data_IF_945896188292
#
_entry.id   IF_945896188292
#
_cell.length_a   1.000
_cell.length_b   1.000
_cell.length_c   1.000
_cell.angle_alpha   90.00
_cell.angle_beta   90.00
_cell.angle_gamma   90.00
#
_symmetry.space_group_name_H-M   'P 1'
#
loop_
_entity.id
_entity.type
_entity.pdbx_description
1 polymer ?
#
# COMPACT_ATOMS: atom_id res chain seq x y z
N UNK A 1 -21.06 4.49 0.63
CA UNK A 1 -20.85 3.43 -0.27
C UNK A 1 -21.84 2.16 0.80
N UNK A 2 -22.77 2.13 -0.21
CA UNK A 2 -24.26 1.55 0.58
C UNK A 2 -24.08 -0.09 0.21
N UNK A 3 -24.35 -0.93 0.92
CA UNK A 3 -24.52 -1.93 0.39
C UNK A 3 -25.25 -2.84 -1.01
N UNK A 4 -25.54 -2.01 -1.25
CA UNK A 4 -26.19 -2.23 -2.56
C UNK A 4 -25.23 -2.40 -3.93
N UNK A 5 -24.56 -1.38 -3.58
CA UNK A 5 -24.06 -0.51 -4.61
C UNK A 5 -22.53 -2.18 -5.23
N UNK A 6 -22.05 -2.18 -3.69
CA UNK A 6 -21.14 -3.24 -3.80
C UNK A 6 -22.04 -4.78 -4.00
N UNK A 7 -23.00 -5.06 -4.16
CA UNK A 7 -23.35 -6.05 -4.53
C UNK A 7 -24.02 -5.66 -6.44
N UNK A 8 -23.95 -4.82 -7.10
CA UNK A 8 -24.03 -4.65 -8.34
C UNK A 8 -23.21 -4.62 -9.02
N UNK A 9 -22.09 -4.47 -8.42
CA UNK A 9 -20.28 -4.38 -8.62
C UNK A 9 -19.77 -6.21 -8.69
N UNK A 10 -20.26 -7.02 -7.27
CA UNK A 10 -19.74 -8.30 -7.70
C UNK A 10 -20.86 -8.99 -8.84
N UNK A 11 -21.87 -8.82 -9.39
CA UNK A 11 -22.86 -9.33 -10.37
C UNK A 11 -22.41 -8.97 -11.74
N UNK A 12 -22.00 -8.12 -11.94
CA UNK A 12 -21.43 -7.21 -13.08
C UNK A 12 -20.03 -7.94 -13.54
N UNK A 13 -19.31 -8.19 -12.28
CA UNK A 13 -17.94 -9.10 -12.71
C UNK A 13 -18.08 -10.72 -13.26
N UNK A 14 -19.23 -11.00 -11.91
CA UNK A 14 -19.50 -12.26 -12.12
C UNK A 14 -20.14 -12.81 -13.59
N UNK A 15 -21.05 -12.22 -14.10
CA UNK A 15 -21.57 -12.45 -15.30
C UNK A 15 -20.46 -12.34 -16.37
N UNK A 16 -19.55 -11.53 -16.26
CA UNK A 16 -18.32 -11.23 -17.25
C UNK A 16 -17.38 -13.04 -17.03
N UNK A 17 -16.97 -12.99 -16.02
CA UNK A 17 -16.15 -14.79 -15.29
C UNK A 17 -17.02 -15.53 -15.73
N UNK A 18 -18.15 -15.72 -15.79
CA UNK A 18 -18.99 -17.05 -15.88
C UNK A 18 -19.13 -17.28 -17.31
N UNK A 19 -18.88 -16.29 -18.03
CA UNK A 19 -18.30 -16.61 -19.92
C UNK A 19 -17.11 -16.96 -20.42
N UNK A 20 -16.18 -16.71 -19.68
CA UNK A 20 -14.80 -17.10 -19.93
C UNK A 20 -14.43 -16.28 -20.94
N UNK A 21 -15.22 -15.16 -21.64
CA UNK A 21 -14.73 -14.23 -22.35
C UNK A 21 -13.61 -13.37 -22.27
N UNK A 22 -12.09 -13.59 -22.51
CA UNK A 22 -11.06 -12.73 -22.80
C UNK A 22 -11.36 -11.37 -22.82
N UNK A 23 -11.47 -10.41 -22.12
CA UNK A 23 -11.63 -9.22 -22.15
C UNK A 23 -10.18 -8.59 -22.99
N UNK A 24 -10.16 -8.17 -24.06
CA UNK A 24 -9.20 -7.57 -24.87
C UNK A 24 -8.31 -6.24 -23.99
N UNK A 25 -7.16 -6.05 -23.85
CA UNK A 25 -6.63 -4.80 -23.54
C UNK A 25 -7.57 -3.59 -23.24
N UNK A 26 -8.26 -3.19 -24.52
CA UNK A 26 -8.32 -1.60 -24.64
C UNK A 26 -9.94 -1.86 -23.71
N UNK A 27 -10.27 -2.45 -23.48
CA UNK A 27 -11.23 -3.46 -23.04
C UNK A 27 -11.77 -3.20 -20.98
N UNK A 28 -9.90 -3.35 -20.72
CA UNK A 28 -10.06 -3.45 -19.35
C UNK A 28 -9.47 -2.03 -19.12
N UNK A 29 -8.13 -1.24 -20.31
CA UNK A 29 -7.97 0.11 -19.64
C UNK A 29 -9.14 1.05 -20.07
N UNK A 30 -10.66 0.61 -20.56
CA UNK A 30 -11.99 1.19 -20.50
C UNK A 30 -12.25 1.32 -18.98
N UNK A 31 -12.18 0.03 -18.93
CA UNK A 31 -12.85 0.12 -16.98
C UNK A 31 -12.32 0.68 -16.40
N UNK A 32 -10.78 0.81 -16.48
CA UNK A 32 -9.99 0.92 -15.29
C UNK A 32 -10.44 2.54 -15.14
N UNK A 33 -10.14 3.38 -16.65
CA UNK A 33 -10.42 5.20 -16.75
C UNK A 33 -11.88 5.36 -17.26
N UNK A 34 -12.39 4.48 -16.92
CA UNK A 34 -13.93 5.36 -16.28
C UNK A 34 -14.53 5.74 -15.24
N UNK A 35 -13.45 4.85 -13.97
CA UNK A 35 -13.76 5.18 -12.60
C UNK A 35 -13.06 6.44 -12.00
N UNK A 36 -12.15 6.73 -13.19
CA UNK A 36 -10.80 7.95 -12.45
C UNK A 36 -11.61 9.53 -13.00
N UNK A 37 -12.42 9.57 -13.69
CA UNK A 37 -13.19 10.54 -14.42
C UNK A 37 -14.33 11.09 -12.79
N UNK A 38 -14.13 10.82 -11.75
CA UNK A 38 -14.40 11.79 -10.89
C UNK A 38 -12.96 12.98 -10.84
N UNK A 39 -13.72 14.38 -10.91
CA UNK A 39 -12.90 15.52 -10.08
C UNK A 39 -12.14 15.42 -8.83
N UNK A 40 -11.30 14.59 -8.40
CA UNK A 40 -11.07 14.83 -7.15
C UNK A 40 -9.63 15.24 -7.35
N UNK A 41 -9.86 16.64 -6.34
CA UNK A 41 -9.20 17.82 -6.26
C UNK A 41 -8.23 17.25 -5.10
N UNK A 42 -7.15 16.08 -5.25
CA UNK A 42 -6.05 15.61 -4.73
C UNK A 42 -5.15 17.08 -3.91
N UNK A 43 -6.12 17.23 -2.69
CA UNK A 43 -5.44 18.43 -1.90
C UNK A 43 -4.27 17.38 -1.27
N UNK A 44 -2.84 18.58 -1.48
CA UNK A 44 -2.22 17.40 -1.25
C UNK A 44 -1.93 16.92 0.57
N UNK A 45 -2.86 15.55 0.38
CA UNK A 45 -2.84 14.59 1.81
C UNK A 45 -1.68 15.37 1.89
N UNK A 46 -1.39 16.13 3.50
CA UNK A 46 -0.25 16.71 4.02
C UNK A 46 0.48 15.30 4.52
N UNK A 47 1.82 15.43 4.41
CA UNK A 47 2.95 14.32 4.54
C UNK A 47 2.53 14.01 5.76
N UNK A 48 1.95 13.14 6.50
CA UNK A 48 1.98 12.90 7.37
C UNK A 48 3.50 13.15 8.49
N UNK A 49 3.73 13.91 8.84
CA UNK A 49 5.21 13.74 9.68
C UNK A 49 5.56 13.13 10.34
N UNK A 50 5.58 11.42 10.09
CA UNK A 50 5.74 10.24 11.05
C UNK A 50 7.09 10.92 11.47
N UNK A 51 7.37 10.88 12.91
CA UNK A 51 8.40 11.15 13.80
C UNK A 51 9.12 9.38 13.67
N UNK A 52 10.66 10.04 13.91
CA UNK A 52 11.65 8.95 13.23
C UNK A 52 11.47 7.85 14.66
N UNK A 53 11.09 7.95 15.62
CA UNK A 53 11.11 7.16 16.31
C UNK A 53 9.66 6.20 16.50
N UNK A 54 8.68 6.96 15.73
CA UNK A 54 6.89 6.31 15.06
C UNK A 54 7.42 5.34 13.87
N UNK A 55 8.06 5.84 13.36
CA UNK A 55 8.78 5.30 12.00
C UNK A 55 9.02 3.80 12.40
N UNK A 56 10.26 3.81 13.63
CA UNK A 56 10.85 2.17 13.92
C UNK A 56 9.87 1.60 14.89
N UNK A 57 9.03 2.10 15.50
CA UNK A 57 8.39 1.61 16.45
C UNK A 57 7.24 0.87 15.11
N UNK A 58 6.77 1.28 14.23
CA UNK A 58 5.55 0.99 13.40
C UNK A 58 6.45 -0.41 12.60
N UNK A 59 7.42 0.05 12.22
CA UNK A 59 8.28 -0.59 11.59
C UNK A 59 9.05 -2.34 11.94
N UNK A 60 9.03 -2.15 13.82
CA UNK A 60 8.98 -3.33 14.35
C UNK A 60 7.79 -4.20 15.15
N UNK A 61 6.58 -2.96 14.85
CA UNK A 61 5.56 -4.08 15.26
C UNK A 61 5.12 -4.44 13.91
N UNK A 62 5.11 -4.24 12.38
CA UNK A 62 4.97 -4.87 11.53
C UNK A 62 5.93 -6.41 10.86
N UNK A 63 7.16 -5.81 11.60
CA UNK A 63 8.02 -7.17 11.29
C UNK A 63 7.72 -8.35 12.31
N UNK A 64 7.53 -8.06 13.79
CA UNK A 64 6.89 -8.82 15.11
C UNK A 64 5.38 -9.71 14.23
N UNK A 65 4.36 -9.07 13.75
CA UNK A 65 3.14 -9.29 13.17
C UNK A 65 3.40 -10.56 11.88
N UNK A 66 4.69 -10.16 11.47
CA UNK A 66 4.84 -10.80 9.93
C UNK A 66 5.54 -12.11 10.65
N UNK A 67 6.46 -12.37 11.65
CA UNK A 67 6.87 -13.60 12.46
C UNK A 67 6.04 -14.07 12.87
N UNK A 68 5.24 -13.93 13.73
CA UNK A 68 3.64 -14.38 14.24
C UNK A 68 2.89 -14.77 12.84
N UNK A 69 2.97 -14.43 12.11
CA UNK A 69 2.05 -14.83 10.49
C UNK A 69 2.88 -15.96 9.81
N UNK A 70 3.80 -16.20 10.35
CA UNK A 70 4.85 -17.45 9.57
C UNK A 70 5.58 -17.02 8.57
N UNK A 71 5.80 -16.11 8.12
CA UNK A 71 6.21 -15.54 6.87
C UNK A 71 7.56 -15.68 6.56
N UNK A 72 8.25 -16.24 5.08
CA UNK A 72 9.73 -16.53 4.72
C UNK A 72 10.44 -15.57 5.52
N UNK A 73 11.69 -15.65 5.38
CA UNK A 73 12.31 -14.85 6.04
C UNK A 73 12.88 -13.61 4.51
N UNK A 74 12.36 -14.45 3.86
CA UNK A 74 12.88 -13.75 2.50
C UNK A 74 11.85 -12.18 2.11
N UNK A 75 10.62 -12.70 2.52
CA UNK A 75 9.60 -11.78 2.44
C UNK A 75 9.21 -10.65 3.53
N UNK A 76 10.05 -11.50 4.72
CA UNK A 76 10.51 -10.24 5.79
C UNK A 76 11.86 -9.42 5.80
N UNK A 77 12.55 -9.74 5.21
CA UNK A 77 14.04 -9.39 4.74
C UNK A 77 13.98 -7.51 4.07
N UNK A 78 12.81 -7.14 3.21
CA UNK A 78 12.29 -5.15 3.06
C UNK A 78 12.45 -5.32 4.65
N UNK A 79 11.27 -5.60 5.27
CA UNK A 79 11.06 -4.70 6.50
C UNK A 79 12.94 -4.62 7.74
N UNK A 80 13.19 -5.53 7.72
CA UNK A 80 14.24 -5.71 8.23
C UNK A 80 15.20 -4.80 8.01
N UNK A 81 15.79 -4.88 6.71
CA UNK A 81 16.34 -3.50 6.11
C UNK A 81 15.97 -2.36 5.90
N UNK A 82 14.69 -1.67 6.12
CA UNK A 82 14.41 -0.74 6.56
C UNK A 82 14.00 -0.29 7.96
N UNK A 83 14.08 -1.00 8.40
CA UNK A 83 14.40 -0.80 10.38
C UNK A 83 15.62 -0.69 10.45
N UNK A 84 16.29 -1.40 10.00
CA UNK A 84 17.71 -1.42 10.32
C UNK A 84 18.32 -0.02 9.25
N UNK A 85 17.87 0.61 8.52
CA UNK A 85 18.58 1.78 7.81
C UNK A 85 17.55 3.03 8.57
N UNK A 86 16.55 2.55 9.22
CA UNK A 86 16.30 3.95 9.96
C UNK A 86 16.96 4.06 11.28
N UNK A 87 17.40 2.97 11.76
CA UNK A 87 18.18 3.61 12.85
C UNK A 87 19.87 3.53 12.34
N UNK A 88 20.13 3.20 11.41
CA UNK A 88 21.10 3.73 10.36
C UNK A 88 21.20 5.22 10.38
N UNK A 89 20.42 6.00 9.55
CA UNK A 89 19.76 7.35 9.20
C UNK A 89 20.01 8.27 10.59
N UNK A 90 19.52 8.06 11.74
CA UNK A 90 19.50 8.67 13.02
C UNK A 90 21.06 8.51 13.34
N UNK A 91 22.07 7.71 12.92
CA UNK A 91 23.04 7.91 13.11
C UNK A 91 24.00 8.73 12.14
N UNK A 92 23.44 9.09 10.98
CA UNK A 92 24.11 9.91 9.96
C UNK A 92 23.40 11.19 10.34
N UNK A 93 22.57 10.84 10.36
CA UNK A 93 22.12 12.62 10.73
C UNK A 93 22.47 13.30 11.79
N UNK A 94 22.70 12.94 13.24
CA UNK A 94 23.32 13.34 14.23
C UNK A 94 24.71 13.62 13.90
N UNK A 95 25.34 12.96 13.18
CA UNK A 95 26.82 13.12 12.90
C UNK A 95 26.98 14.39 11.70
N UNK A 96 26.00 14.91 11.24
CA UNK A 96 26.00 15.97 10.26
C UNK A 96 25.64 17.44 11.16
N UNK A 97 24.75 17.08 12.67
CA UNK A 97 24.27 18.16 13.52
C UNK A 97 25.72 18.98 14.21
N UNK A 98 26.79 18.86 13.34
CA UNK A 98 28.53 19.61 14.10
C UNK A 98 28.90 20.45 13.24
N UNK A 99 28.38 21.45 13.03
CA UNK A 99 29.34 22.44 12.93
C UNK A 99 28.59 24.03 13.52
#
# INVERSE_FOLDING_TARGET
MSNTEALQWAAEVDYSLARNEILTDDEIIRTVTAEDDDDDDVTPVNPVKTSHSEAVAVLSTSLQWAEEQNFEAHENMPLRRLRDSAFELKIGTAAQKKS
#
